data_IF_717387887908
#
_entry.id   IF_717387887908
#
_cell.length_a   1.000
_cell.length_b   1.000
_cell.length_c   1.000
_cell.angle_alpha   90.00
_cell.angle_beta   90.00
_cell.angle_gamma   90.00
#
_symmetry.space_group_name_H-M   'P 1'
#
loop_
_entity.id
_entity.type
_entity.pdbx_description
1 polymer ?
#
# COMPACT_ATOMS: atom_id res chain seq x y z
N UNK A 1 1.88 25.10 -11.64
CA UNK A 1 2.83 23.25 -12.44
C UNK A 1 3.05 23.11 -11.29
N UNK A 2 3.01 22.07 -10.18
CA UNK A 2 3.60 21.63 -9.10
C UNK A 2 4.48 20.90 -9.92
N UNK A 3 5.90 20.81 -9.90
CA UNK A 3 6.71 19.86 -9.85
C UNK A 3 6.20 18.71 -9.28
N UNK A 4 6.30 17.48 -10.83
CA UNK A 4 5.52 16.03 -10.58
C UNK A 4 6.57 15.80 -9.76
N UNK A 5 6.28 14.40 -8.88
CA UNK A 5 7.17 14.06 -7.90
C UNK A 5 7.55 12.85 -8.50
N UNK A 6 9.00 12.50 -9.44
CA UNK A 6 9.81 11.65 -9.74
C UNK A 6 10.25 10.94 -8.98
N UNK A 7 10.17 9.78 -8.38
CA UNK A 7 11.29 8.54 -7.87
C UNK A 7 12.14 8.66 -9.32
N UNK A 8 13.41 8.90 -9.20
CA UNK A 8 14.12 8.90 -10.71
C UNK A 8 15.06 7.65 -10.21
N UNK A 9 15.17 7.18 -9.59
CA UNK A 9 16.35 6.07 -9.22
C UNK A 9 15.81 5.55 -7.84
N UNK A 10 15.73 4.35 -7.98
CA UNK A 10 15.60 3.13 -6.49
C UNK A 10 17.00 2.15 -6.20
N UNK A 11 17.51 2.26 -5.79
CA UNK A 11 18.76 1.46 -5.49
C UNK A 11 18.96 0.36 -4.33
N UNK A 12 18.37 -0.94 -4.14
CA UNK A 12 18.81 -1.81 -3.42
C UNK A 12 20.22 -2.42 -3.02
N UNK A 13 20.40 -2.15 -2.00
CA UNK A 13 21.72 -2.47 -1.46
C UNK A 13 21.34 -4.17 -0.50
N UNK A 14 21.40 -5.00 -1.12
CA UNK A 14 20.77 -6.73 -0.34
C UNK A 14 21.66 -6.37 0.36
N UNK A 15 23.25 -6.41 0.32
CA UNK A 15 24.38 -6.68 1.45
C UNK A 15 24.24 -6.10 2.83
N UNK A 16 24.08 -4.45 2.25
CA UNK A 16 24.02 -3.56 3.59
C UNK A 16 22.77 -3.37 4.37
N UNK A 17 21.76 -4.20 3.83
CA UNK A 17 20.43 -4.15 3.94
C UNK A 17 19.69 -2.41 4.02
N UNK A 18 20.15 -1.58 2.80
CA UNK A 18 19.61 -0.33 2.79
C UNK A 18 18.85 -0.22 1.05
N UNK A 19 18.32 0.37 1.23
CA UNK A 19 17.39 1.35 -0.14
C UNK A 19 17.75 2.54 0.06
N UNK A 20 17.97 2.85 -1.46
CA UNK A 20 18.01 4.34 -1.47
C UNK A 20 17.17 4.96 -2.93
N UNK A 21 16.66 5.89 -2.55
CA UNK A 21 15.77 6.03 -3.40
C UNK A 21 16.07 7.89 -3.80
N UNK A 22 16.18 7.85 -5.37
CA UNK A 22 15.92 10.02 -5.65
C UNK A 22 14.44 10.37 -6.09
N UNK A 23 14.39 11.34 -5.59
CA UNK A 23 13.29 12.47 -5.63
C UNK A 23 13.84 13.56 -6.42
N UNK A 24 12.71 13.66 -7.75
CA UNK A 24 13.20 14.79 -9.15
C UNK A 24 14.76 15.10 -9.41
N UNK A 25 15.53 13.95 -9.05
CA UNK A 25 16.91 14.15 -9.31
C UNK A 25 18.31 15.06 -8.45
N UNK A 26 17.16 15.50 -7.31
CA UNK A 26 17.84 16.16 -6.08
C UNK A 26 17.72 15.69 -4.95
N UNK A 27 16.66 15.44 -4.05
CA UNK A 27 16.94 14.72 -3.19
C UNK A 27 17.01 13.14 -2.83
N UNK A 28 18.14 12.74 -1.67
CA UNK A 28 18.61 11.62 -1.90
C UNK A 28 18.16 10.97 -0.27
N UNK A 29 17.35 9.60 -0.24
CA UNK A 29 16.70 9.48 0.96
C UNK A 29 16.96 8.09 0.97
N UNK A 30 17.04 6.98 2.44
CA UNK A 30 17.69 5.98 2.99
C UNK A 30 16.72 5.09 3.42
N UNK A 31 16.16 4.00 3.27
CA UNK A 31 15.63 3.28 3.75
C UNK A 31 16.56 2.23 4.34
N UNK A 32 16.34 1.30 6.10
CA UNK A 32 15.75 2.15 7.20
C UNK A 32 16.74 3.74 7.39
N UNK A 33 16.09 4.69 7.92
CA UNK A 33 16.65 5.67 8.65
C UNK A 33 15.70 6.18 9.54
N UNK A 34 16.07 7.99 10.13
CA UNK A 34 14.72 8.11 11.11
C UNK A 34 13.78 8.63 10.67
N UNK A 35 14.14 9.18 9.22
CA UNK A 35 12.63 9.95 8.68
C UNK A 35 12.36 8.63 7.64
N UNK A 36 12.71 7.89 7.18
CA UNK A 36 12.34 6.67 7.06
C UNK A 36 12.67 5.50 7.81
N UNK A 37 11.82 4.98 8.44
CA UNK A 37 12.00 4.05 10.09
C UNK A 37 11.70 2.44 9.43
N UNK A 38 12.33 1.57 9.61
CA UNK A 38 11.86 0.15 9.55
C UNK A 38 11.86 -0.44 10.85
N UNK A 39 10.96 -1.43 11.45
CA UNK A 39 10.91 -2.00 12.61
C UNK A 39 12.39 -3.06 12.76
N UNK A 40 12.83 -3.35 12.04
CA UNK A 40 14.15 -4.21 11.82
C UNK A 40 15.15 -4.33 10.54
N UNK A 41 16.11 -3.60 10.38
CA UNK A 41 17.03 -3.83 10.03
C UNK A 41 17.84 -4.78 9.19
N UNK A 42 17.37 -5.81 10.43
CA UNK A 42 17.79 -7.20 10.16
C UNK A 42 17.41 -8.40 9.48
N UNK A 43 15.82 -7.95 8.99
CA UNK A 43 14.89 -8.94 8.15
C UNK A 43 13.90 -8.14 7.64
N UNK A 44 14.83 -7.26 6.34
CA UNK A 44 14.33 -6.47 5.38
C UNK A 44 14.40 -7.54 4.42
N UNK A 45 12.75 -7.18 3.94
CA UNK A 45 12.15 -7.93 2.67
C UNK A 45 11.91 -6.82 1.70
N UNK A 46 12.32 -7.27 0.44
CA UNK A 46 12.05 -6.59 -0.72
C UNK A 46 10.80 -7.43 -1.27
N UNK A 47 9.69 -6.68 -1.89
CA UNK A 47 9.11 -8.03 -2.71
C UNK A 47 8.38 -6.77 -4.41
N UNK A 48 8.54 -7.24 -4.96
CA UNK A 48 8.31 -6.93 -6.48
C UNK A 48 7.37 -7.76 -7.47
N UNK A 49 7.35 -7.32 -8.69
CA UNK A 49 7.06 -8.26 -9.51
C UNK A 49 7.16 -9.61 -9.36
N UNK A 50 8.71 -9.59 -9.53
CA UNK A 50 10.09 -10.73 -10.54
C UNK A 50 10.18 -11.50 -9.11
N UNK A 51 9.74 -11.15 -7.54
CA UNK A 51 10.17 -11.31 -6.18
C UNK A 51 8.64 -12.31 -5.55
N UNK A 52 7.69 -12.06 -6.33
CA UNK A 52 6.80 -12.38 -5.64
C UNK A 52 6.06 -13.28 -6.56
N UNK A 53 4.67 -14.51 -6.26
CA UNK A 53 3.90 -15.29 -7.45
C UNK A 53 2.76 -15.04 -7.36
N UNK A 54 1.69 -15.54 -7.86
CA UNK A 54 0.58 -15.52 -7.73
C UNK A 54 0.00 -16.43 -6.77
N UNK A 55 -0.97 -16.44 -5.79
CA UNK A 55 -1.72 -16.92 -5.06
C UNK A 55 -2.65 -17.26 -5.00
N UNK A 56 -3.58 -18.54 -5.15
CA UNK A 56 -4.71 -19.03 -5.10
C UNK A 56 -5.00 -20.15 -4.48
N UNK A 57 -4.90 -20.20 -2.78
CA UNK A 57 -5.86 -20.56 -2.16
C UNK A 57 -7.08 -20.18 -1.87
N UNK A 58 -7.73 -21.07 -2.48
CA UNK A 58 -9.28 -20.58 -2.14
C UNK A 58 -9.93 -20.55 -0.74
N UNK A 59 -9.98 -21.54 0.46
CA UNK A 59 -9.98 -21.20 1.21
C UNK A 59 -9.75 -20.01 2.35
N UNK A 60 -8.54 -19.37 2.23
CA UNK A 60 -7.75 -18.50 2.80
C UNK A 60 -8.67 -17.22 1.87
N UNK A 61 -8.52 -17.44 0.42
CA UNK A 61 -9.21 -15.55 0.05
C UNK A 61 -10.27 -15.63 0.10
N UNK A 62 -11.84 -17.10 0.33
CA UNK A 62 -13.00 -17.14 0.57
C UNK A 62 -13.20 -16.64 1.91
N UNK A 63 -12.08 -17.13 3.22
CA UNK A 63 -12.52 -16.48 4.06
C UNK A 63 -12.13 -14.68 4.34
N UNK A 64 -11.02 -14.18 3.41
CA UNK A 64 -10.88 -13.10 3.28
C UNK A 64 -11.84 -11.79 2.94
N UNK A 65 -12.90 -13.07 2.02
CA UNK A 65 -14.13 -12.30 1.35
C UNK A 65 -15.10 -12.06 2.55
N UNK A 66 -15.01 -12.98 3.61
CA UNK A 66 -15.65 -12.84 4.66
C UNK A 66 -16.26 -11.76 5.61
N UNK A 67 -14.41 -10.58 5.52
CA UNK A 67 -14.51 -9.71 6.41
C UNK A 67 -14.88 -8.65 6.22
N UNK A 68 -14.60 -7.67 6.99
CA UNK A 68 -14.89 -6.26 6.79
C UNK A 68 -13.54 -5.10 5.96
N UNK A 69 -12.53 -4.67 4.99
CA UNK A 69 -11.49 -4.41 4.90
C UNK A 69 -11.87 -2.81 4.53
N UNK A 70 -12.34 -1.76 5.32
CA UNK A 70 -12.40 -0.46 4.98
C UNK A 70 -11.20 0.03 4.60
N UNK A 71 -11.19 0.70 3.87
CA UNK A 71 -9.87 1.78 3.04
C UNK A 71 -9.48 2.52 4.00
N UNK A 72 -8.09 3.38 3.56
CA UNK A 72 -7.00 3.65 4.99
C UNK A 72 -6.99 3.27 6.46
N UNK A 73 -7.27 1.70 6.51
CA UNK A 73 -7.18 1.10 7.28
C UNK A 73 -6.23 0.03 7.44
N UNK A 74 -5.13 0.44 6.40
CA UNK A 74 -3.86 -1.02 6.37
C UNK A 74 -3.57 -2.01 7.17
N UNK A 75 -3.16 -0.70 8.89
CA UNK A 75 -2.62 -1.46 9.77
C UNK A 75 -3.41 -2.90 10.54
N UNK A 76 -4.54 -2.35 10.63
CA UNK A 76 -5.54 -3.27 11.07
C UNK A 76 -5.93 -4.22 9.82
N UNK A 77 -6.58 -3.93 8.88
CA UNK A 77 -6.91 -4.56 7.77
C UNK A 77 -5.97 -6.14 7.30
N UNK A 78 -4.69 -5.45 7.91
CA UNK A 78 -3.14 -6.57 7.68
C UNK A 78 -3.24 -7.47 8.63
N UNK A 79 -3.65 -7.09 10.18
CA UNK A 79 -3.44 -7.99 11.24
C UNK A 79 -4.40 -9.16 11.32
N UNK A 80 -6.16 -8.49 10.54
CA UNK A 80 -6.83 -9.41 10.39
C UNK A 80 -6.74 -10.38 9.53
N UNK A 81 -6.58 -10.28 8.21
CA UNK A 81 -5.82 -11.38 7.31
C UNK A 81 -4.78 -12.39 7.48
N UNK A 82 -3.69 -11.43 8.56
CA UNK A 82 -2.68 -12.31 9.50
C UNK A 82 -3.49 -13.32 10.07
N UNK A 83 -4.53 -13.13 11.24
CA UNK A 83 -5.21 -14.10 12.31
C UNK A 83 -5.86 -14.94 11.14
N UNK A 84 -6.31 -14.55 10.19
CA UNK A 84 -7.44 -15.26 9.15
C UNK A 84 -6.39 -16.55 8.90
N UNK A 85 -5.05 -16.06 8.35
CA UNK A 85 -3.88 -16.99 7.92
C UNK A 85 -3.50 -17.95 8.86
N UNK A 86 -3.58 -17.55 9.87
CA UNK A 86 -2.96 -18.22 11.27
C UNK A 86 -4.45 -19.14 11.33
N UNK A 87 -5.48 -19.06 11.63
CA UNK A 87 -6.63 -19.65 12.15
C UNK A 87 -6.63 -21.04 10.51
N UNK A 88 -6.48 -20.82 9.15
CA UNK A 88 -6.30 -21.58 8.91
C UNK A 88 -5.39 -22.69 8.33
N UNK A 89 -3.90 -22.70 8.68
CA UNK A 89 -2.68 -22.61 8.89
C UNK A 89 -1.99 -22.50 7.86
N UNK A 90 -2.06 -20.99 7.36
CA UNK A 90 -1.33 -20.50 6.29
C UNK A 90 -0.29 -19.97 7.06
N UNK A 91 1.31 -20.05 6.74
CA UNK A 91 2.21 -19.13 7.15
C UNK A 91 2.38 -17.44 6.66
N UNK A 92 1.04 -16.85 6.91
CA UNK A 92 0.86 -15.34 7.07
C UNK A 92 1.71 -14.63 7.98
N UNK A 93 2.36 -13.65 7.03
CA UNK A 93 3.47 -12.91 7.85
C UNK A 93 3.02 -11.51 7.95
N UNK A 94 2.80 -10.60 8.79
CA UNK A 94 2.47 -9.09 9.01
C UNK A 94 3.75 -8.53 8.95
N UNK A 95 3.77 -7.82 7.90
CA UNK A 95 4.70 -6.86 7.38
C UNK A 95 4.55 -5.42 7.64
N UNK A 96 5.60 -4.61 8.40
CA UNK A 96 5.28 -3.65 7.85
C UNK A 96 6.47 -2.52 7.15
N UNK A 97 6.42 -1.43 6.42
CA UNK A 97 7.16 -0.61 6.00
C UNK A 97 6.66 0.53 5.00
N UNK A 98 7.38 0.60 3.57
CA UNK A 98 7.19 1.51 3.17
C UNK A 98 6.36 0.94 1.29
N UNK A 99 6.19 0.97 0.97
CA UNK A 99 5.14 0.91 -0.47
C UNK A 99 5.57 2.20 -1.33
N UNK A 100 5.97 1.89 -2.38
CA UNK A 100 6.41 2.54 -3.72
C UNK A 100 5.30 2.50 -4.45
N UNK A 101 4.63 3.28 -5.10
CA UNK A 101 3.55 3.42 -6.44
C UNK A 101 4.25 4.28 -7.23
N UNK A 102 4.84 3.76 -8.30
CA UNK A 102 5.60 4.69 -9.52
C UNK A 102 4.58 6.11 -9.27
N UNK A 103 5.60 7.17 -9.70
CA UNK A 103 4.69 8.52 -9.74
C UNK A 103 4.59 8.93 -8.53
N UNK A 104 4.59 8.87 -7.11
CA UNK A 104 4.12 8.59 -5.41
C UNK A 104 5.57 8.98 -4.75
N UNK A 105 5.29 9.72 -3.43
CA UNK A 105 6.18 9.16 -2.79
C UNK A 105 5.75 7.76 -2.04
N UNK A 106 6.72 7.07 -1.13
CA UNK A 106 7.06 6.07 -0.60
C UNK A 106 5.70 6.33 0.56
N UNK A 107 4.67 5.54 0.89
CA UNK A 107 3.96 5.56 2.24
C UNK A 107 3.91 4.66 3.01
N UNK A 108 4.07 5.00 4.33
CA UNK A 108 4.68 3.95 5.33
C UNK A 108 3.49 3.11 5.72
N UNK A 109 3.18 1.42 5.50
CA UNK A 109 2.21 0.92 4.98
C UNK A 109 2.06 -0.21 6.05
N UNK A 110 1.13 -1.48 5.90
CA UNK A 110 1.57 -2.73 6.45
C UNK A 110 0.32 -3.83 5.51
N UNK A 111 1.24 -4.59 5.15
CA UNK A 111 0.91 -5.91 4.44
C UNK A 111 1.09 -7.72 4.52
N UNK A 112 0.44 -8.50 3.92
CA UNK A 112 0.69 -9.65 4.58
C UNK A 112 1.35 -10.45 3.50
N UNK A 113 2.78 -11.06 4.06
CA UNK A 113 3.53 -12.13 3.56
C UNK A 113 3.17 -13.67 3.38
N UNK A 114 3.03 -13.98 2.43
CA UNK A 114 2.37 -15.56 2.99
C UNK A 114 3.58 -16.64 2.17
N UNK A 115 4.41 -17.37 3.17
CA UNK A 115 4.83 -18.32 2.69
C UNK A 115 4.31 -19.45 1.94
N UNK A 116 4.77 -20.14 0.76
CA UNK A 116 4.60 -21.62 0.03
C UNK A 116 5.90 -22.28 -0.90
N UNK A 117 5.78 -23.28 -1.27
CA UNK A 117 6.42 -24.10 -1.83
C UNK A 117 7.14 -23.23 -2.74
N UNK A 118 6.37 -22.56 -3.61
CA UNK A 118 6.79 -21.70 -4.73
C UNK A 118 7.19 -20.56 -4.31
N UNK A 119 7.32 -19.95 -3.31
CA UNK A 119 7.66 -18.60 -3.60
C UNK A 119 7.68 -18.22 -2.14
N UNK A 120 7.08 -16.48 -2.31
CA UNK A 120 6.18 -15.53 -1.84
C UNK A 120 5.39 -14.93 -1.88
N UNK A 121 4.41 -14.80 -1.90
CA UNK A 121 3.41 -13.83 -2.33
C UNK A 121 2.45 -12.51 -1.44
N UNK A 122 2.27 -11.78 -1.70
CA UNK A 122 1.02 -10.37 -0.89
C UNK A 122 0.26 -10.71 -1.10
N UNK A 123 -0.37 -10.43 0.48
CA UNK A 123 -1.99 -10.06 0.69
C UNK A 123 -2.03 -8.91 0.65
N UNK A 124 -2.14 -7.44 0.27
CA UNK A 124 -2.17 -5.93 0.71
C UNK A 124 -3.74 -5.71 0.62
N UNK A 125 -4.12 -5.06 1.73
CA UNK A 125 -5.58 -4.68 1.37
C UNK A 125 -6.01 -3.15 1.19
N UNK A 126 -4.41 -2.61 0.31
CA UNK A 126 -4.74 -1.52 -0.68
C UNK A 126 -5.45 -1.85 -1.82
N UNK A 127 -7.35 -1.31 -1.72
CA UNK A 127 -8.39 -1.35 -2.92
C UNK A 127 -7.70 -1.08 -4.16
N UNK A 128 -6.21 -1.45 -4.95
CA UNK A 128 -6.08 -0.87 -5.80
C UNK A 128 -6.36 -1.50 -6.99
N UNK A 129 -7.05 -2.82 -7.18
CA UNK A 129 -7.32 -2.99 -8.33
C UNK A 129 -8.79 -2.43 -9.03
N UNK A 130 -9.92 -1.73 -7.62
CA UNK A 130 -10.88 -0.91 -8.10
C UNK A 130 -10.40 -0.09 -8.70
N UNK A 131 -9.00 0.89 -8.66
CA UNK A 131 -8.34 2.20 -8.98
C UNK A 131 -8.25 1.78 -10.38
N UNK A 132 -7.46 0.89 -10.79
CA UNK A 132 -7.36 -0.23 -11.98
C UNK A 132 -8.27 -0.20 -12.99
N UNK A 133 -9.53 -0.83 -12.50
CA UNK A 133 -10.67 -0.87 -13.59
C UNK A 133 -11.49 -0.14 -13.30
N UNK A 134 -11.35 1.01 -12.47
CA UNK A 134 -12.28 2.38 -12.51
C UNK A 134 -11.73 3.23 -13.63
N UNK A 135 -10.16 3.28 -14.29
CA UNK A 135 -9.19 3.85 -14.93
C UNK A 135 -9.49 3.53 -15.56
N UNK A 136 -9.58 1.92 -16.15
CA UNK A 136 -9.32 1.27 -17.71
C UNK A 136 -11.27 1.69 -18.06
N UNK A 137 -12.00 1.30 -17.18
CA UNK A 137 -13.42 1.44 -17.86
C UNK A 137 -14.04 2.84 -17.99
N UNK A 138 -13.34 4.47 -17.14
CA UNK A 138 -14.03 5.22 -16.96
C UNK A 138 -12.44 6.17 -17.08
N UNK A 139 -11.88 6.65 -18.19
CA UNK A 139 -10.81 7.42 -18.95
C UNK A 139 -10.82 8.58 -18.03
N UNK A 140 -10.49 8.89 -17.06
CA UNK A 140 -10.39 10.53 -16.28
C UNK A 140 -9.53 11.70 -17.19
N UNK A 141 -10.44 12.44 -17.49
CA UNK A 141 -9.63 14.11 -18.13
C UNK A 141 -9.27 14.79 -16.66
N UNK A 142 -7.91 14.88 -16.51
CA UNK A 142 -7.66 15.32 -15.31
C UNK A 142 -7.44 17.27 -15.99
N UNK A 143 -8.49 17.59 -17.16
CA UNK A 143 -8.24 19.18 -17.04
C UNK A 143 -10.17 19.45 -17.19
N UNK A 144 -10.92 18.72 -16.80
CA UNK A 144 -12.01 18.78 -15.97
C UNK A 144 -12.21 19.27 -14.81
N UNK A 145 -13.06 20.37 -14.50
CA UNK A 145 -12.98 20.47 -12.80
C UNK A 145 -13.81 19.75 -11.92
N UNK A 146 -14.40 18.45 -12.39
CA UNK A 146 -15.01 17.50 -12.02
C UNK A 146 -14.53 16.49 -11.62
N UNK A 147 -13.48 16.49 -12.47
CA UNK A 147 -12.47 14.99 -12.71
C UNK A 147 -12.75 14.01 -11.20
N UNK A 148 -12.33 14.55 -10.06
CA UNK A 148 -12.60 14.03 -8.88
C UNK A 148 -14.02 13.33 -8.04
N UNK A 149 -15.06 14.64 -8.71
CA UNK A 149 -16.07 13.79 -8.73
C UNK A 149 -16.67 12.67 -9.45
N UNK A 150 -16.56 12.67 -10.36
CA UNK A 150 -16.67 11.52 -11.90
C UNK A 150 -15.88 10.28 -11.46
N UNK A 151 -14.16 10.24 -11.07
CA UNK A 151 -13.43 9.20 -10.54
C UNK A 151 -14.30 8.63 -9.29
N UNK A 152 -14.50 9.52 -8.16
CA UNK A 152 -15.18 8.75 -6.89
C UNK A 152 -16.46 8.18 -7.74
N UNK A 153 -17.28 8.74 -8.38
CA UNK A 153 -18.37 7.84 -9.01
C UNK A 153 -18.07 6.28 -9.84
N UNK A 154 -17.23 6.71 -10.56
CA UNK A 154 -16.70 5.11 -10.97
C UNK A 154 -15.74 4.35 -10.33
N UNK A 155 -15.40 4.75 -9.42
CA UNK A 155 -15.09 3.98 -8.42
C UNK A 155 -15.74 3.10 -7.18
N UNK A 156 -17.39 3.95 -7.08
CA UNK A 156 -18.46 3.59 -6.34
C UNK A 156 -19.12 2.30 -7.44
N UNK A 157 -18.89 2.62 -8.70
CA UNK A 157 -19.52 1.41 -9.64
C UNK A 157 -18.69 0.31 -9.22
N UNK A 158 -17.56 0.77 -9.84
CA UNK A 158 -16.69 -0.41 -9.60
C UNK A 158 -16.49 -1.22 -8.63
N UNK A 159 -16.93 -0.76 -7.44
CA UNK A 159 -16.83 -1.22 -6.48
C UNK A 159 -18.29 -2.35 -6.39
N UNK A 160 -18.99 -1.93 -6.78
CA UNK A 160 -20.45 -2.68 -6.94
C UNK A 160 -20.18 -3.47 -7.89
N UNK A 161 -19.76 -4.08 -9.53
CA UNK A 161 -18.95 -4.65 -9.58
C UNK A 161 -18.34 -5.98 -9.42
N UNK A 162 -17.50 -5.69 -8.53
CA UNK A 162 -16.30 -6.27 -7.48
C UNK A 162 -16.69 -6.45 -6.02
N UNK A 163 -17.78 -7.01 -5.64
CA UNK A 163 -18.04 -7.35 -4.52
C UNK A 163 -17.43 -7.97 -3.49
N UNK A 164 -16.14 -9.16 -3.81
CA UNK A 164 -15.35 -9.53 -2.80
C UNK A 164 -13.93 -8.90 -3.15
N UNK A 165 -13.76 -9.16 -1.97
CA UNK A 165 -12.60 -8.39 -1.38
C UNK A 165 -10.95 -8.63 -2.10
N UNK A 166 -11.06 -10.06 -2.46
CA UNK A 166 -10.41 -10.65 -2.65
C UNK A 166 -10.17 -10.27 -4.61
N UNK A 167 -11.12 -9.66 -4.94
CA UNK A 167 -10.95 -8.99 -6.44
C UNK A 167 -10.48 -7.55 -6.29
N UNK A 168 -10.63 -6.70 -5.38
CA UNK A 168 -10.43 -5.27 -4.87
C UNK A 168 -8.74 -5.02 -4.72
N UNK A 169 -8.79 -5.71 -3.69
CA UNK A 169 -7.39 -6.08 -2.69
C UNK A 169 -6.23 -6.43 -4.01
N UNK A 170 -5.12 -5.64 -3.53
CA UNK A 170 -3.50 -7.27 -4.07
C UNK A 170 -3.66 -8.59 -3.99
N UNK A 171 -3.50 -9.27 -4.14
CA UNK A 171 -3.47 -10.91 -3.93
C UNK A 171 -2.48 -11.42 -4.85
N UNK A 172 -1.62 -12.05 -4.26
CA UNK A 172 -0.17 -12.97 -4.69
C UNK A 172 0.90 -12.24 -5.29
N UNK A 173 1.31 -11.68 -6.74
CA UNK A 173 1.98 -11.22 -7.13
C UNK A 173 2.50 -9.94 -7.00
N UNK A 174 2.92 -8.96 -6.37
CA UNK A 174 3.24 -7.55 -6.63
C UNK A 174 3.08 -7.22 -7.97
N UNK A 175 1.95 -6.00 -8.01
CA UNK A 175 1.74 -5.09 -9.57
C UNK A 175 3.06 -4.33 -10.06
N UNK A 176 3.21 -4.40 -11.42
CA UNK A 176 3.84 -3.92 -11.62
C UNK A 176 4.53 -2.44 -11.38
N UNK A 177 3.64 -1.67 -11.20
CA UNK A 177 3.73 -0.43 -10.94
C UNK A 177 4.27 0.14 -9.13
N UNK A 178 4.16 -0.90 -8.53
CA UNK A 178 4.52 -0.91 -6.94
C UNK A 178 5.99 -1.80 -6.39
N UNK A 179 6.33 -1.43 -5.58
CA UNK A 179 7.66 -2.22 -4.87
C UNK A 179 7.66 -1.89 -3.58
N UNK A 180 7.68 -3.17 -2.72
CA UNK A 180 7.35 -2.79 -0.89
C UNK A 180 8.90 -3.10 -0.58
N UNK A 181 8.89 -2.37 0.29
CA UNK A 181 10.12 -2.56 1.77
C UNK A 181 9.95 -2.69 3.16
N UNK A 182 9.93 -3.73 3.24
CA UNK A 182 9.40 -3.95 4.55
C UNK A 182 10.13 -5.09 5.67
N UNK A 183 9.51 -5.00 6.59
CA UNK A 183 10.42 -6.20 7.92
C UNK A 183 8.86 -7.11 8.49
N UNK A 184 9.33 -7.91 8.94
CA UNK A 184 8.11 -8.69 10.07
C UNK A 184 8.07 -7.65 11.11
N UNK A 185 6.68 -7.68 11.56
CA UNK A 185 6.12 -6.58 12.53
C UNK A 185 4.74 -6.98 13.25
N UNK A 186 4.39 -5.98 13.98
CA UNK A 186 2.68 -5.93 14.37
C UNK A 186 2.75 -4.94 14.53
N UNK A 187 0.91 -5.12 14.54
CA UNK A 187 0.01 -3.73 14.13
C UNK A 187 0.47 -2.67 15.61
N UNK A 188 0.68 -2.99 16.78
CA UNK A 188 0.56 -2.20 17.57
C UNK A 188 2.26 -1.34 17.27
N UNK A 189 3.25 -2.41 16.82
CA UNK A 189 4.96 -1.34 16.89
C UNK A 189 4.70 -0.76 15.30
N UNK A 190 4.26 -1.39 14.29
CA UNK A 190 3.77 -0.28 13.28
C UNK A 190 3.55 1.18 13.28
N UNK A 191 1.89 1.02 14.04
CA UNK A 191 1.22 1.98 14.46
C UNK A 191 2.56 3.41 15.36
N UNK A 192 3.00 2.55 16.05
CA UNK A 192 3.79 3.05 17.11
C UNK A 192 4.99 4.30 15.95
N UNK A 193 5.81 3.35 15.28
CA UNK A 193 6.63 4.20 14.13
C UNK A 193 5.71 5.09 13.68
N UNK A 194 4.84 4.70 13.19
CA UNK A 194 4.01 5.87 12.37
C UNK A 194 3.97 6.89 13.02
N UNK A 195 3.39 6.59 13.87
CA UNK A 195 2.94 7.93 15.24
C UNK A 195 4.24 8.97 15.43
N UNK A 196 5.49 8.19 16.38
CA UNK A 196 6.63 8.44 16.11
C UNK A 196 7.00 9.53 14.85
N UNK A 197 7.16 9.05 13.70
CA UNK A 197 7.17 9.49 12.15
C UNK A 197 6.46 10.93 12.21
N UNK A 198 5.34 10.95 12.41
CA UNK A 198 4.58 11.78 11.89
C UNK A 198 4.88 12.74 12.88
N UNK A 199 4.96 12.67 14.17
CA UNK A 199 5.03 13.67 15.36
C UNK A 199 6.62 14.39 15.19
N UNK A 200 7.44 13.45 15.30
CA UNK A 200 9.41 13.97 15.04
C UNK A 200 9.41 14.75 13.09
N UNK A 201 8.31 14.44 12.42
CA UNK A 201 8.58 14.91 11.00
C UNK A 201 6.88 15.55 10.63
N UNK A 202 6.42 16.26 11.59
CA UNK A 202 5.59 16.83 10.77
C UNK A 202 5.33 17.46 9.59
N UNK A 203 6.38 17.77 8.80
CA UNK A 203 6.76 18.05 7.24
C UNK A 203 7.18 17.10 6.68
N UNK A 204 6.74 16.16 6.86
CA UNK A 204 7.31 14.73 6.35
C UNK A 204 6.87 14.54 4.66
N UNK A 205 8.23 14.36 4.33
CA UNK A 205 7.48 15.01 2.47
C UNK A 205 6.68 13.91 1.56
N UNK A 206 6.69 12.12 2.57
CA UNK A 206 5.59 11.75 2.12
C UNK A 206 4.35 11.80 2.35
N UNK A 207 3.50 12.79 3.16
CA UNK A 207 2.50 13.21 3.60
C UNK A 207 2.32 14.70 3.75
N UNK A 208 3.38 15.50 3.43
CA UNK A 208 3.06 17.11 3.48
C UNK A 208 2.14 17.15 2.07
N UNK A 209 1.69 16.71 0.74
CA UNK A 209 1.98 17.40 -0.39
C UNK A 209 0.94 16.63 -1.31
N UNK A 210 -0.23 16.09 -0.67
CA UNK A 210 -1.63 14.92 -1.62
C UNK A 210 -2.80 15.98 -1.12
N UNK A 211 -2.63 17.30 -0.59
CA UNK A 211 -3.58 18.10 -0.01
C UNK A 211 -4.02 16.91 0.91
N UNK A 212 -3.36 15.61 1.63
CA UNK A 212 -3.83 14.85 2.79
C UNK A 212 -4.17 15.19 3.77
N UNK A 213 -5.45 15.30 4.19
CA UNK A 213 -5.61 16.22 5.61
C UNK A 213 -4.68 15.58 6.52
N UNK A 214 -4.96 16.30 7.79
CA UNK A 214 -3.91 15.77 8.85
C UNK A 214 -4.44 14.18 9.60
N UNK A 215 -5.14 13.40 9.03
CA UNK A 215 -5.33 12.12 9.10
C UNK A 215 -4.67 11.12 7.40
N UNK A 216 -4.22 11.67 6.82
CA UNK A 216 -3.62 11.01 5.62
C UNK A 216 -5.26 11.24 4.49
N UNK A 217 -6.03 11.40 4.30
CA UNK A 217 -6.93 11.48 3.01
C UNK A 217 -6.72 12.36 1.89
N UNK A 218 -6.52 11.88 1.03
CA UNK A 218 -6.53 12.55 -0.30
C UNK A 218 -7.78 13.34 -0.73
N UNK A 219 -7.95 14.41 -1.33
CA UNK A 219 -8.92 15.15 -1.89
C UNK A 219 -10.17 14.49 -2.30
N UNK A 220 -9.37 13.24 -3.05
CA UNK A 220 -10.42 12.00 -3.97
C UNK A 220 -11.04 11.35 -2.71
N UNK A 221 -10.48 10.35 -2.12
CA UNK A 221 -10.54 10.02 -0.82
C UNK A 221 -12.02 10.65 0.24
N UNK A 222 -11.66 12.20 0.43
CA UNK A 222 -12.64 12.94 0.77
C UNK A 222 -14.11 13.07 -0.10
N UNK A 223 -13.96 13.40 -1.50
CA UNK A 223 -14.95 13.11 -2.53
C UNK A 223 -15.72 11.69 -2.65
N UNK A 224 -14.83 10.78 -2.26
CA UNK A 224 -15.53 8.83 -2.05
C UNK A 224 -16.38 8.96 -1.03
N UNK A 225 -15.84 9.83 0.31
CA UNK A 225 -16.20 9.69 2.31
C UNK A 225 -17.54 10.34 1.65
N UNK A 226 -17.75 11.31 0.97
CA UNK A 226 -19.10 12.38 0.78
C UNK A 226 -20.30 11.34 -0.20
N UNK A 227 -19.72 10.42 -0.86
CA UNK A 227 -20.67 9.57 -1.47
C UNK A 227 -21.28 8.32 -0.43
N UNK A 228 -20.24 8.19 0.62
CA UNK A 228 -20.91 6.80 1.44
C UNK A 228 -19.37 5.85 0.94
N UNK A 229 -18.47 5.90 0.41
CA UNK A 229 -17.42 5.11 0.12
C UNK A 229 -16.17 5.36 1.79
N UNK A 230 -16.04 4.63 2.17
CA UNK A 230 -15.29 4.32 3.68
C UNK A 230 -14.38 3.11 3.19
#
# INVERSE_FOLDING_TARGET
MSDMIRITNVEVKPKEREIFFTVNDKSKYKIPSKMFPLSSKKNLGVFTTETTVPYQNELFLNAINQIELPMGMCYSNSEKIRQIGEKLGVKAHYFSGWIFKAGDMPKHHAWIVVEHEAGVSIVDSLKENIFIEATKKFPVDYNDPDWRKKSALAVKQVIREMPLNSQQIIVGQVLESFFYVGSPDTIDNSRKIFNQLTEKFPKHPAYMRDGDNLEGRSKLQEEMARIGIE
#
